data_IF_817177011466
#
_entry.id   IF_817177011466
#
_cell.length_a   1.000
_cell.length_b   1.000
_cell.length_c   1.000
_cell.angle_alpha   90.00
_cell.angle_beta   90.00
_cell.angle_gamma   90.00
#
_symmetry.space_group_name_H-M   'P 1'
#
loop_
_entity.id
_entity.type
_entity.pdbx_description
1 polymer ?
#
# COMPACT_ATOMS: atom_id res chain seq x y z
N UNK A 1 1.09 5.75 -21.13
CA UNK A 1 0.38 5.69 -19.74
C UNK A 1 1.56 5.59 -18.93
N UNK A 2 1.28 6.22 -17.66
CA UNK A 2 2.19 6.02 -16.36
C UNK A 2 0.54 5.21 -15.06
N UNK A 3 1.57 4.25 -14.25
CA UNK A 3 0.64 4.25 -12.98
C UNK A 3 1.34 4.55 -11.86
N UNK A 4 0.87 4.89 -10.94
CA UNK A 4 1.60 5.41 -9.62
C UNK A 4 0.94 4.29 -9.22
N UNK A 5 1.54 3.93 -7.60
CA UNK A 5 1.38 3.24 -6.47
C UNK A 5 0.82 3.96 -5.40
N UNK A 6 0.01 3.73 -4.66
CA UNK A 6 -0.29 4.11 -3.89
C UNK A 6 -0.79 2.77 -2.56
N UNK A 7 0.38 2.89 -1.48
CA UNK A 7 -0.35 2.09 -0.06
C UNK A 7 -0.98 2.58 0.73
N UNK A 8 -1.80 1.57 1.22
CA UNK A 8 -2.40 1.91 2.34
C UNK A 8 -2.78 0.55 3.38
N UNK A 9 -2.26 1.09 4.77
CA UNK A 9 -2.45 0.61 6.20
C UNK A 9 -3.75 0.61 6.48
N UNK A 10 -4.64 -0.47 6.84
CA UNK A 10 -5.95 -0.80 6.87
C UNK A 10 -6.34 -2.04 8.00
N UNK A 11 -7.49 -1.33 8.73
CA UNK A 11 -7.85 -2.05 9.65
C UNK A 11 -9.27 -2.92 9.32
N UNK A 12 -9.22 -4.06 9.54
CA UNK A 12 -10.19 -5.22 8.54
C UNK A 12 -10.94 -4.89 9.67
N UNK A 13 -11.29 -5.02 11.15
CA UNK A 13 -12.24 -4.70 12.16
C UNK A 13 -12.81 -3.37 11.96
N UNK A 14 -12.71 -2.56 11.28
CA UNK A 14 -13.41 -1.31 11.00
C UNK A 14 -13.99 -1.29 9.34
N UNK A 15 -12.87 -1.28 8.95
CA UNK A 15 -12.70 -1.27 6.82
C UNK A 15 -12.10 -0.18 7.04
N UNK A 16 -11.41 0.73 7.66
CA UNK A 16 -10.77 1.91 7.67
C UNK A 16 -9.23 1.84 7.40
N UNK A 17 -8.75 2.64 6.56
CA UNK A 17 -7.46 2.95 6.54
C UNK A 17 -6.93 4.20 6.89
N UNK A 18 -6.28 4.32 8.23
CA UNK A 18 -5.82 5.80 8.51
C UNK A 18 -4.89 6.16 8.09
N UNK A 19 -4.08 5.18 7.02
CA UNK A 19 -2.85 5.70 6.82
C UNK A 19 -2.84 5.37 5.24
N UNK A 20 -1.61 6.22 4.13
CA UNK A 20 -2.09 6.09 2.89
C UNK A 20 -0.19 6.54 2.58
N UNK A 21 0.41 6.29 1.49
CA UNK A 21 1.45 6.20 1.57
C UNK A 21 1.72 6.15 -0.08
N UNK A 22 2.05 7.38 -1.05
CA UNK A 22 1.92 7.26 -2.68
C UNK A 22 3.70 7.34 -2.37
N UNK A 23 3.84 5.91 -3.13
CA UNK A 23 5.31 5.38 -4.01
C UNK A 23 6.09 6.35 -4.73
N UNK A 24 6.97 6.62 -4.48
CA UNK A 24 7.73 7.84 -5.67
C UNK A 24 7.94 6.89 -6.94
N UNK A 25 7.36 5.72 -6.95
CA UNK A 25 7.53 4.86 -8.35
C UNK A 25 6.65 4.85 -9.55
N UNK A 26 7.05 5.12 -10.56
CA UNK A 26 5.87 5.07 -11.76
C UNK A 26 5.90 3.63 -12.56
N UNK A 27 5.36 3.35 -13.21
CA UNK A 27 5.16 2.51 -13.85
C UNK A 27 4.68 2.37 -15.15
N UNK A 28 5.12 1.70 -16.21
CA UNK A 28 4.66 1.69 -17.30
C UNK A 28 3.18 1.29 -18.07
N UNK A 29 3.06 -0.30 -17.20
CA UNK A 29 2.07 -0.96 -17.60
C UNK A 29 1.58 -1.34 -16.21
N UNK A 30 0.14 -1.60 -16.18
CA UNK A 30 0.05 -2.04 -14.97
C UNK A 30 -0.11 -3.12 -14.27
N UNK A 31 0.14 -3.83 -14.88
CA UNK A 31 1.58 -5.17 -14.73
C UNK A 31 2.43 -4.98 -13.60
N UNK A 32 2.73 -4.35 -14.32
CA UNK A 32 4.55 -3.68 -13.58
C UNK A 32 4.05 -3.30 -12.31
N UNK A 33 3.12 -2.55 -12.35
CA UNK A 33 2.84 -1.52 -10.94
C UNK A 33 1.71 -2.65 -9.96
N UNK A 34 1.30 -3.51 -10.64
CA UNK A 34 0.39 -4.67 -9.79
C UNK A 34 1.28 -5.46 -9.36
N UNK A 35 2.72 -6.07 -9.78
CA UNK A 35 3.60 -6.83 -9.35
C UNK A 35 4.42 -6.15 -8.00
N UNK A 36 4.95 -5.10 -8.29
CA UNK A 36 5.41 -4.25 -7.00
C UNK A 36 4.61 -4.36 -6.33
N UNK A 37 3.39 -3.91 -6.42
CA UNK A 37 2.48 -3.64 -5.55
C UNK A 37 2.52 -4.66 -4.20
N UNK A 38 2.01 -6.26 -5.31
CA UNK A 38 2.20 -7.29 -4.22
C UNK A 38 3.68 -7.40 -3.21
N UNK A 39 5.06 -6.41 -3.61
CA UNK A 39 5.82 -7.15 -3.26
C UNK A 39 6.11 -5.84 -1.69
N UNK A 40 5.89 -4.79 -2.37
CA UNK A 40 6.45 -3.48 -1.29
C UNK A 40 5.05 -3.63 -0.20
N UNK A 41 3.76 -4.10 -0.90
CA UNK A 41 2.62 -5.07 0.56
C UNK A 41 3.49 -5.46 1.55
N UNK A 42 4.11 -6.74 1.23
CA UNK A 42 4.37 -8.05 1.98
C UNK A 42 5.66 -6.84 2.71
N UNK A 43 6.46 -6.49 1.83
CA UNK A 43 7.79 -5.90 2.63
C UNK A 43 7.09 -4.98 3.87
N UNK A 44 6.22 -3.74 3.43
CA UNK A 44 5.69 -3.62 4.93
C UNK A 44 5.35 -3.52 5.64
N UNK A 45 4.37 -4.94 5.35
CA UNK A 45 3.46 -5.72 6.25
C UNK A 45 4.33 -6.45 7.21
N UNK A 46 5.34 -7.16 6.47
CA UNK A 46 6.46 -7.70 7.46
C UNK A 46 7.37 -6.50 8.50
N UNK A 47 7.50 -5.83 7.84
CA UNK A 47 8.00 -4.77 8.36
C UNK A 47 7.73 -3.78 9.81
N UNK A 48 5.63 -4.26 9.72
CA UNK A 48 4.83 -3.09 10.57
C UNK A 48 5.58 -3.35 11.87
N UNK A 49 6.17 -4.93 12.25
CA UNK A 49 6.92 -5.74 13.59
C UNK A 49 7.89 -4.62 13.76
N UNK A 50 8.55 -3.96 12.71
CA UNK A 50 9.88 -3.05 13.26
C UNK A 50 9.37 -2.06 14.16
N UNK A 51 8.40 -1.95 13.69
CA UNK A 51 7.97 0.23 14.36
C UNK A 51 7.46 -0.26 15.23
N UNK A 52 8.01 0.48 15.97
CA UNK A 52 7.63 0.44 17.88
C UNK A 52 6.21 0.99 18.09
N UNK A 53 5.07 1.50 16.81
CA UNK A 53 3.92 1.97 16.80
C UNK A 53 2.85 0.93 16.85
N UNK A 54 3.62 -0.88 16.28
CA UNK A 54 2.70 -1.63 15.45
C UNK A 54 3.75 -3.15 16.43
N UNK A 55 2.82 -3.01 17.09
CA UNK A 55 3.63 -4.18 17.94
C UNK A 55 2.47 -5.65 17.23
N UNK A 56 3.25 -7.09 17.35
CA UNK A 56 2.47 -7.96 16.93
C UNK A 56 0.87 -7.93 17.70
N UNK A 57 0.88 -7.98 18.95
CA UNK A 57 -0.52 -7.89 19.24
C UNK A 57 -1.23 -7.00 18.63
N UNK A 58 -1.19 -5.46 18.64
CA UNK A 58 -1.63 -4.82 17.69
C UNK A 58 -2.24 -5.12 16.59
N UNK A 59 -1.19 -5.38 16.07
CA UNK A 59 -1.68 -6.07 14.55
C UNK A 59 -2.57 -7.26 14.03
N UNK A 60 -2.72 -7.69 15.30
CA UNK A 60 -3.74 -9.08 15.22
C UNK A 60 -4.81 -8.58 15.77
N UNK A 61 -4.86 -8.00 16.78
CA UNK A 61 -6.00 -7.58 17.45
C UNK A 61 -6.65 -6.67 16.79
N UNK A 62 -6.52 -5.38 15.57
CA UNK A 62 -6.73 -4.52 15.04
C UNK A 62 -6.99 -5.28 13.88
N UNK A 63 -6.45 -6.69 13.27
CA UNK A 63 -6.92 -6.89 11.94
C UNK A 63 -5.91 -6.32 10.87
N UNK A 64 -4.90 -5.45 11.27
CA UNK A 64 -3.90 -4.61 9.93
C UNK A 64 -3.23 -5.09 8.81
N UNK A 65 -3.87 -4.86 7.60
CA UNK A 65 -3.27 -5.20 6.51
C UNK A 65 -2.62 -4.48 5.68
N UNK A 66 -1.98 -4.61 4.99
CA UNK A 66 -1.70 -3.68 3.55
C UNK A 66 -1.71 -3.90 2.70
N UNK A 67 -2.63 -2.88 2.18
CA UNK A 67 -3.46 -3.04 0.60
C UNK A 67 -2.75 -2.12 -0.64
N UNK A 68 -2.94 -2.07 -1.78
CA UNK A 68 -2.53 -1.08 -2.71
C UNK A 68 -3.47 -0.93 -4.04
N UNK A 69 -2.99 0.36 -4.26
CA UNK A 69 -3.71 0.27 -5.49
C UNK A 69 -2.89 1.12 -6.84
N UNK A 70 -3.09 0.20 -7.61
CA UNK A 70 -2.17 1.37 -9.30
C UNK A 70 -3.57 2.40 -9.85
N UNK A 71 -2.87 3.43 -9.73
CA UNK A 71 -3.83 4.33 -10.25
C UNK A 71 -3.02 4.59 -11.94
N UNK A 72 -3.94 4.98 -12.32
CA UNK A 72 -3.99 5.74 -14.02
C UNK A 72 -3.46 6.97 -13.80
N UNK A 73 -1.91 7.14 -14.32
CA UNK A 73 -1.81 8.95 -14.52
C UNK A 73 -1.99 9.72 -15.73
N UNK A 74 -3.87 9.77 -16.21
CA UNK A 74 -3.20 10.72 -17.15
C UNK A 74 -2.78 12.34 -17.31
N UNK A 75 -1.36 12.22 -17.89
CA UNK A 75 -1.05 13.48 -18.20
C UNK A 75 -2.12 14.61 -18.89
N UNK A 76 -2.96 15.07 -18.27
CA UNK A 76 -4.08 16.01 -19.24
C UNK A 76 -3.77 17.09 -19.39
N UNK A 77 -2.73 17.08 -20.92
CA UNK A 77 -2.56 17.89 -21.35
C UNK A 77 -3.05 19.27 -21.77
N UNK A 78 -4.37 19.06 -21.45
CA UNK A 78 -4.77 20.51 -21.41
C UNK A 78 -4.72 21.71 -20.02
#
# INVERSE_FOLDING_TARGET
>A
MKYILILYICTMNTGTCPSSTVSGYQFDTHYDCVEAGYKLAYNNYKNLEDLEEFEKNYIEENKIVVKFECRDIRVNAI
#
